data_IF_895040493397
#
_entry.id   IF_895040493397
#
_cell.length_a   1.000
_cell.length_b   1.000
_cell.length_c   1.000
_cell.angle_alpha   90.00
_cell.angle_beta   90.00
_cell.angle_gamma   90.00
#
_symmetry.space_group_name_H-M   'P 1'
#
loop_
_entity.id
_entity.type
_entity.pdbx_description
1 polymer ?
#
# COMPACT_ATOMS: atom_id res chain seq x y z
N UNK A 1 7.15 -32.24 -4.22
CA UNK A 1 7.03 -30.76 -4.44
C UNK A 1 6.29 -30.33 -3.64
N UNK A 2 6.41 -30.06 -2.45
CA UNK A 2 5.18 -29.28 -1.36
C UNK A 2 5.19 -27.89 -1.34
N UNK A 3 4.49 -27.89 -2.14
CA UNK A 3 3.72 -26.16 -2.08
C UNK A 3 3.41 -25.45 -0.81
N UNK A 4 4.53 -24.69 -0.16
CA UNK A 4 4.60 -24.06 1.44
C UNK A 4 2.96 -23.51 1.64
N UNK A 5 2.04 -24.16 2.21
CA UNK A 5 0.82 -23.66 2.49
C UNK A 5 1.58 -22.81 3.98
N UNK A 6 1.19 -21.32 3.01
CA UNK A 6 1.71 -20.05 3.72
C UNK A 6 0.60 -19.95 5.25
N UNK A 7 1.03 -20.83 6.10
CA UNK A 7 0.26 -20.68 7.62
C UNK A 7 0.08 -18.76 8.21
N UNK A 8 -0.95 -18.88 8.82
CA UNK A 8 -1.31 -17.57 9.31
C UNK A 8 -0.06 -16.89 10.31
N UNK A 9 1.17 -17.38 10.43
CA UNK A 9 2.37 -17.62 11.16
C UNK A 9 2.89 -17.04 10.15
N UNK A 10 3.49 -16.97 9.32
CA UNK A 10 4.04 -16.24 8.58
C UNK A 10 3.57 -14.43 7.99
N UNK A 11 2.54 -14.12 8.35
CA UNK A 11 1.96 -12.56 8.41
C UNK A 11 2.72 -12.11 9.77
N UNK A 12 2.99 -12.77 10.59
CA UNK A 12 4.06 -12.07 12.01
C UNK A 12 5.44 -12.05 11.32
N UNK A 13 5.83 -12.66 10.31
CA UNK A 13 7.17 -12.47 9.78
C UNK A 13 7.06 -10.92 9.53
N UNK A 14 8.20 -10.30 10.11
CA UNK A 14 8.41 -8.78 9.74
C UNK A 14 8.90 -9.00 8.10
N UNK A 15 10.02 -10.03 7.71
CA UNK A 15 10.20 -10.17 6.20
C UNK A 15 8.92 -10.23 5.30
N UNK A 16 7.82 -10.07 5.75
CA UNK A 16 6.79 -10.99 4.72
C UNK A 16 6.34 -9.57 4.35
N UNK A 17 6.33 -9.47 2.63
CA UNK A 17 5.17 -8.08 1.89
C UNK A 17 4.38 -7.85 2.39
N UNK A 18 3.32 -8.69 3.39
CA UNK A 18 2.01 -8.16 3.36
C UNK A 18 2.26 -7.82 5.09
N UNK A 19 3.53 -7.85 5.64
CA UNK A 19 3.54 -7.63 7.15
C UNK A 19 3.09 -6.02 7.22
N UNK A 20 1.83 -5.60 8.19
CA UNK A 20 1.72 -3.92 8.61
C UNK A 20 2.14 -4.50 9.68
N UNK A 21 3.34 -3.03 10.07
CA UNK A 21 3.76 -2.68 11.44
C UNK A 21 2.71 -2.27 12.11
N UNK A 22 2.27 -2.56 13.87
CA UNK A 22 1.46 -2.60 14.66
C UNK A 22 1.23 -1.39 14.80
N UNK A 23 2.25 0.12 14.46
CA UNK A 23 1.91 1.64 14.27
C UNK A 23 1.69 2.06 12.87
N UNK A 24 1.31 1.25 11.62
CA UNK A 24 0.65 1.74 10.69
C UNK A 24 -0.56 1.46 11.29
N UNK A 25 -0.88 2.58 10.46
CA UNK A 25 -2.77 2.33 10.18
C UNK A 25 -2.64 3.65 9.33
N UNK A 26 -4.17 3.35 8.24
CA UNK A 26 -4.94 4.50 8.05
C UNK A 26 -4.98 5.97 8.13
N UNK A 27 -4.73 6.22 9.22
CA UNK A 27 -4.81 7.98 9.79
C UNK A 27 -3.19 8.47 9.27
N UNK A 28 -2.17 7.40 9.22
CA UNK A 28 -0.29 7.83 9.59
C UNK A 28 -0.52 8.51 8.27
N UNK A 29 0.13 10.14 8.55
CA UNK A 29 0.78 10.97 7.54
C UNK A 29 2.18 10.64 7.10
N UNK A 30 1.93 9.86 5.89
CA UNK A 30 3.35 9.77 5.42
C UNK A 30 4.39 10.87 4.76
N UNK A 31 3.31 11.93 4.01
CA UNK A 31 4.02 13.27 3.95
C UNK A 31 2.97 14.22 4.32
N UNK A 32 3.37 15.34 4.18
CA UNK A 32 2.58 16.60 4.76
C UNK A 32 2.60 17.22 3.30
N UNK A 33 2.80 16.77 2.26
CA UNK A 33 2.14 17.93 0.89
C UNK A 33 0.97 17.36 0.27
N UNK A 34 0.45 17.93 -0.41
CA UNK A 34 -1.01 17.78 -0.51
C UNK A 34 -0.51 17.43 -2.08
N UNK A 35 -1.08 16.58 -2.36
CA UNK A 35 -1.33 16.28 -4.28
C UNK A 35 -2.35 17.39 -5.31
N UNK A 36 -1.82 18.67 -5.52
CA UNK A 36 -3.06 19.77 -5.82
C UNK A 36 -2.75 19.57 -7.77
N UNK A 37 -2.54 18.55 -8.02
CA UNK A 37 -2.16 18.65 -9.68
C UNK A 37 -0.81 19.40 -10.35
N UNK A 38 -0.57 20.78 -9.96
CA UNK A 38 0.83 21.25 -10.36
C UNK A 38 1.93 20.89 -9.86
N UNK A 39 1.89 20.23 -8.96
CA UNK A 39 3.32 19.66 -7.83
C UNK A 39 3.37 18.32 -7.94
N UNK A 40 2.90 17.57 -9.14
CA UNK A 40 2.78 16.05 -9.01
C UNK A 40 4.47 15.58 -8.89
N UNK A 41 5.52 16.25 -9.44
CA UNK A 41 7.10 15.94 -9.38
C UNK A 41 7.12 15.89 -7.73
N UNK A 42 6.97 16.84 -6.77
CA UNK A 42 7.69 16.64 -5.33
C UNK A 42 6.60 15.88 -4.93
N UNK A 43 5.53 15.71 -5.03
CA UNK A 43 4.52 15.07 -4.54
C UNK A 43 4.68 12.90 -4.89
N UNK A 44 5.02 12.88 -5.99
CA UNK A 44 5.28 11.64 -6.45
C UNK A 44 6.69 10.93 -5.87
N UNK A 45 7.96 12.44 -5.61
CA UNK A 45 9.25 11.77 -5.39
C UNK A 45 9.27 11.47 -3.64
N UNK A 46 8.35 12.60 -3.14
CA UNK A 46 8.25 12.52 -1.46
C UNK A 46 7.27 10.78 -1.21
N UNK A 47 6.36 10.49 -1.66
CA UNK A 47 5.07 10.05 -1.57
C UNK A 47 6.02 8.30 -2.30
N UNK A 48 6.76 8.38 -3.21
CA UNK A 48 7.79 6.88 -3.56
C UNK A 48 8.79 6.98 -2.36
N UNK A 49 9.36 7.77 -1.96
CA UNK A 49 10.32 7.84 -1.20
C UNK A 49 9.73 6.94 0.83
N UNK A 50 8.49 7.85 0.76
CA UNK A 50 8.01 7.65 2.24
C UNK A 50 7.45 6.01 2.09
N UNK A 51 6.79 5.52 1.09
CA UNK A 51 6.27 3.71 0.66
C UNK A 51 7.42 3.22 0.82
N UNK A 52 8.49 3.81 0.13
CA UNK A 52 9.88 2.57 0.03
C UNK A 52 10.44 2.24 1.81
N UNK A 53 10.49 3.35 2.38
CA UNK A 53 10.91 2.93 3.64
C UNK A 53 10.02 2.52 4.49
N UNK A 54 8.49 2.21 3.95
CA UNK A 54 7.45 0.76 4.94
C UNK A 54 7.59 -0.23 4.03
N UNK A 55 8.21 -0.33 2.87
CA UNK A 55 8.44 -1.78 2.34
C UNK A 55 6.78 -1.70 1.17
N UNK A 56 6.39 -0.75 1.55
CA UNK A 56 4.89 -0.34 0.55
C UNK A 56 4.99 -0.23 -0.80
N UNK A 57 6.33 0.37 -1.68
CA UNK A 57 6.18 0.74 -2.64
C UNK A 57 5.82 -0.35 -4.02
N UNK A 58 6.31 -1.48 -3.60
CA UNK A 58 5.78 -2.28 -4.26
C UNK A 58 4.35 -2.88 -4.46
N UNK A 59 3.50 -2.14 -3.97
CA UNK A 59 1.85 -2.28 -4.16
C UNK A 59 1.74 -1.50 -5.45
N UNK A 60 2.60 -0.29 -5.80
CA UNK A 60 2.57 0.73 -6.73
C UNK A 60 3.23 0.44 -7.88
N UNK A 61 4.33 -0.12 -8.03
CA UNK A 61 5.40 -0.37 -8.93
C UNK A 61 4.71 -1.64 -9.66
N UNK A 62 3.90 -2.45 -8.62
CA UNK A 62 3.69 -3.68 -9.23
C UNK A 62 4.45 -4.99 -9.40
N UNK A 63 5.68 -4.56 -8.29
CA UNK A 63 6.54 -5.93 -7.94
C UNK A 63 5.83 -6.89 -7.12
N UNK A 64 4.49 -6.01 -6.19
CA UNK A 64 3.74 -7.05 -5.35
C UNK A 64 2.80 -7.19 -6.08
N UNK A 65 2.50 -7.73 -7.12
CA UNK A 65 1.05 -7.86 -7.46
C UNK A 65 -0.16 -9.15 -7.16
N UNK A 66 -1.44 -8.38 -7.29
CA UNK A 66 -2.41 -8.98 -6.61
C UNK A 66 -2.50 -10.62 -7.00
N UNK A 67 -2.48 -11.32 -5.90
CA UNK A 67 -2.32 -12.92 -6.20
C UNK A 67 -3.52 -13.41 -6.35
N UNK A 68 -3.36 -14.46 -7.08
CA UNK A 68 -4.40 -15.45 -8.37
C UNK A 68 -5.90 -15.42 -6.77
N UNK A 69 -7.16 -15.45 -7.34
CA UNK A 69 -8.04 -15.41 -6.38
C UNK A 69 -8.50 -16.69 -5.16
N UNK A 70 -7.50 -17.81 -6.08
CA UNK A 70 -7.80 -19.06 -4.57
C UNK A 70 -6.62 -19.03 -4.30
N UNK A 71 -5.73 -18.33 -3.63
CA UNK A 71 -4.68 -18.25 -3.28
C UNK A 71 -4.76 -17.28 -1.66
N UNK A 72 -4.76 -17.97 -0.56
CA UNK A 72 -4.80 -17.83 0.92
C UNK A 72 -4.73 -16.27 1.53
N UNK A 73 -3.80 -15.62 0.57
CA UNK A 73 -2.54 -14.65 0.99
C UNK A 73 -3.84 -13.40 0.28
N UNK A 74 -4.90 -13.64 -0.63
CA UNK A 74 -5.73 -12.17 -0.98
C UNK A 74 -5.78 -11.21 -0.19
N UNK A 75 -6.48 -11.75 0.92
CA UNK A 75 -7.12 -11.18 1.81
C UNK A 75 -6.28 -10.55 3.10
N UNK A 76 -4.54 -10.23 3.00
CA UNK A 76 -3.60 -9.97 3.52
C UNK A 76 -3.10 -8.62 2.54
N UNK A 77 -3.24 -9.35 1.31
CA UNK A 77 -2.65 -8.58 0.45
C UNK A 77 -3.65 -7.24 -0.10
N UNK A 78 -4.88 -7.22 0.15
CA UNK A 78 -5.96 -6.32 0.08
C UNK A 78 -5.92 -5.41 1.16
N UNK A 79 -5.17 -6.09 2.12
CA UNK A 79 -5.23 -5.27 3.28
C UNK A 79 -4.13 -3.78 3.56
N UNK A 80 -2.88 -4.78 3.11
CA UNK A 80 -1.92 -4.06 2.28
C UNK A 80 -2.28 -2.96 1.14
N UNK A 81 -2.76 -3.55 0.63
CA UNK A 81 -3.11 -2.16 -0.78
C UNK A 81 -4.46 -1.21 -0.43
N UNK A 82 -5.06 -1.52 0.57
CA UNK A 82 -6.19 -0.81 0.82
C UNK A 82 -5.26 0.51 2.09
N UNK A 83 -4.22 0.12 2.77
CA UNK A 83 -3.38 0.45 3.32
C UNK A 83 -2.94 1.84 2.87
N UNK A 84 -2.23 0.92 2.02
CA UNK A 84 -1.39 2.18 0.31
C UNK A 84 -2.45 3.06 0.55
N UNK A 85 -3.87 2.72 -0.20
CA UNK A 85 -4.34 3.32 -0.86
C UNK A 85 -4.88 4.46 0.12
N UNK A 86 -5.15 4.59 1.37
CA UNK A 86 -5.74 5.28 2.60
C UNK A 86 -4.47 6.75 2.45
N UNK A 87 -3.12 6.02 2.34
CA UNK A 87 -2.16 7.12 3.00
C UNK A 87 -2.02 7.80 1.10
N UNK A 88 -2.43 7.23 0.31
CA UNK A 88 -2.64 7.92 -1.07
C UNK A 88 -3.53 8.77 -0.89
N UNK A 89 -4.62 8.60 -0.49
CA UNK A 89 -6.52 9.73 -0.14
C UNK A 89 -5.65 10.72 0.71
N UNK A 90 -5.02 10.10 1.65
CA UNK A 90 -4.88 11.26 2.91
C UNK A 90 -3.75 12.22 2.15
N UNK A 91 -3.08 12.08 1.17
CA UNK A 91 -1.55 13.17 1.01
C UNK A 91 -2.75 13.71 -0.88
N UNK A 92 -3.83 13.70 -0.81
CA UNK A 92 -3.76 13.96 -2.09
C UNK A 92 -5.33 15.54 -1.80
N UNK A 93 -5.30 16.59 -2.77
CA UNK A 93 -6.33 17.45 -2.66
C UNK A 93 -7.44 16.73 -2.94
N UNK A 94 -9.07 17.58 -1.98
CA UNK A 94 -10.44 16.57 -2.06
C UNK A 94 -10.54 16.66 -3.63
N UNK A 95 -10.35 17.14 -4.20
CA UNK A 95 -10.68 17.25 -5.85
C UNK A 95 -10.62 16.36 -6.39
N UNK A 96 -8.86 16.14 -6.36
CA UNK A 96 -8.35 14.92 -6.83
C UNK A 96 -8.93 13.78 -6.01
N UNK A 97 -8.98 12.95 -4.74
CA UNK A 97 -9.27 12.39 -4.18
C UNK A 97 -11.24 11.85 -4.90
N UNK A 98 -12.11 12.32 -5.04
CA UNK A 98 -12.83 12.53 -5.71
C UNK A 98 -13.21 11.57 -7.08
N UNK A 99 -11.70 11.89 -7.66
CA UNK A 99 -11.74 11.57 -9.24
C UNK A 99 -10.78 9.68 -9.35
N UNK A 100 -10.18 9.18 -7.49
CA UNK A 100 -9.48 8.19 -7.78
C UNK A 100 -10.81 7.37 -7.64
N UNK A 101 -11.08 6.41 -8.76
CA UNK A 101 -12.39 5.76 -9.04
C UNK A 101 -11.88 4.07 -7.88
N UNK A 102 -12.25 3.91 -7.37
CA UNK A 102 -12.23 2.68 -6.66
C UNK A 102 -12.72 1.73 -7.33
N UNK A 103 -11.82 0.81 -8.78
CA UNK A 103 -12.04 -0.01 -9.13
C UNK A 103 -11.67 -1.06 -8.61
N UNK A 104 -12.76 -2.18 -7.96
CA UNK A 104 -12.79 -2.92 -7.39
C UNK A 104 -12.46 -4.37 -9.09
#
# INVERSE_FOLDING_TARGET
MATPFVTLASLQDTTHDYYIHPNENPLLVLIFLILEGHNYHGWVCSMSMALQMKDKFGFIDGYIPCPTDTDPMVPAWKRCNNLVLSWINHSVSHEIATSIIWVD
#
